data_IF_352943662039
#
_entry.id   IF_352943662039
#
_cell.length_a   1.000
_cell.length_b   1.000
_cell.length_c   1.000
_cell.angle_alpha   90.00
_cell.angle_beta   90.00
_cell.angle_gamma   90.00
#
_symmetry.space_group_name_H-M   'P 1'
#
loop_
_entity.id
_entity.type
_entity.pdbx_description
1 polymer ?
#
# COMPACT_ATOMS: atom_id res chain seq x y z
N UNK A 1 38.17 54.28 31.65
CA UNK A 1 37.95 55.59 32.01
C UNK A 1 36.62 55.50 31.33
N UNK A 2 35.27 55.43 32.08
CA UNK A 2 34.52 55.68 33.45
C UNK A 2 33.91 53.97 33.88
N UNK A 3 33.87 54.58 34.86
CA UNK A 3 32.79 53.31 35.50
C UNK A 3 31.30 53.76 36.36
N UNK A 4 30.73 52.98 36.49
CA UNK A 4 29.43 53.45 37.79
C UNK A 4 27.98 53.05 37.00
N UNK A 5 27.09 52.62 37.37
CA UNK A 5 26.25 52.05 38.28
C UNK A 5 24.68 51.14 37.72
N UNK A 6 24.46 50.50 39.21
CA UNK A 6 23.06 50.29 38.95
C UNK A 6 22.21 48.87 38.63
N UNK A 7 22.05 47.97 39.43
CA UNK A 7 21.24 47.38 40.15
C UNK A 7 20.03 47.27 40.34
N UNK A 8 19.51 45.55 39.73
CA UNK A 8 18.88 45.22 40.89
C UNK A 8 17.21 45.17 40.88
N UNK A 9 16.39 44.23 41.09
CA UNK A 9 16.58 42.56 41.22
C UNK A 9 15.57 41.86 40.25
N UNK A 10 15.79 40.67 40.32
CA UNK A 10 14.39 39.74 40.91
C UNK A 10 14.60 38.15 41.07
N UNK A 11 15.03 37.36 41.87
CA UNK A 11 14.64 36.21 42.90
C UNK A 11 14.55 34.65 41.33
N UNK A 12 14.99 34.17 41.77
CA UNK A 12 15.04 32.00 41.83
C UNK A 12 15.14 31.69 42.99
N UNK A 13 14.17 30.69 43.44
CA UNK A 13 14.54 30.43 44.38
C UNK A 13 14.82 28.77 44.22
N UNK A 14 16.09 28.28 45.22
CA UNK A 14 16.83 27.08 45.29
C UNK A 14 16.05 26.31 45.93
N UNK A 15 15.63 24.73 45.45
CA UNK A 15 15.29 24.07 46.55
C UNK A 15 16.09 22.99 46.06
N UNK A 16 16.43 22.79 47.51
CA UNK A 16 17.06 21.20 48.05
C UNK A 16 16.92 19.76 47.49
N UNK A 17 17.52 19.30 47.24
CA UNK A 17 17.72 17.83 47.16
C UNK A 17 17.61 16.91 48.67
N UNK A 18 16.37 15.99 48.49
CA UNK A 18 16.48 15.33 49.28
C UNK A 18 15.98 13.82 49.20
N UNK A 19 17.46 13.11 49.54
CA UNK A 19 17.16 11.68 49.06
C UNK A 19 16.53 10.71 50.31
N UNK A 20 15.69 9.71 49.68
CA UNK A 20 14.93 8.76 50.16
C UNK A 20 15.77 7.81 50.04
N UNK A 21 15.97 7.04 51.12
CA UNK A 21 16.81 5.42 51.37
C UNK A 21 15.79 4.89 51.23
N UNK A 22 16.29 3.54 50.82
CA UNK A 22 15.65 2.02 50.75
C UNK A 22 14.84 1.85 52.02
N UNK A 23 13.67 0.81 51.67
CA UNK A 23 12.86 0.02 52.30
C UNK A 23 12.58 -1.44 51.79
N UNK A 24 13.65 -2.30 51.92
CA UNK A 24 13.29 -3.84 51.39
C UNK A 24 12.23 -4.51 51.58
N UNK A 25 11.43 -5.15 50.25
CA UNK A 25 10.23 -5.84 50.73
C UNK A 25 10.59 -6.96 50.99
N UNK A 26 10.15 -7.35 52.29
CA UNK A 26 9.42 -8.11 52.89
C UNK A 26 8.67 -9.45 52.65
N UNK A 27 8.07 -10.67 51.90
CA UNK A 27 7.24 -11.67 52.02
C UNK A 27 5.98 -11.02 51.82
N UNK A 28 5.57 -11.72 50.44
CA UNK A 28 4.42 -11.42 50.37
C UNK A 28 4.19 -13.16 49.74
N UNK A 29 3.04 -13.90 50.30
CA UNK A 29 2.79 -15.10 50.43
C UNK A 29 2.13 -15.79 48.60
N UNK A 30 2.23 -16.65 48.46
CA UNK A 30 2.29 -17.28 47.17
C UNK A 30 0.14 -17.35 47.07
N UNK A 31 -0.25 -17.45 48.27
CA UNK A 31 -1.33 -18.03 48.43
C UNK A 31 -2.66 -16.27 47.77
N UNK A 32 -2.30 -15.29 48.06
CA UNK A 32 -2.82 -14.32 47.59
C UNK A 32 -2.76 -13.90 45.98
N UNK A 33 -1.59 -14.23 45.33
CA UNK A 33 -1.30 -14.33 44.11
C UNK A 33 -2.16 -14.82 43.26
N UNK A 34 -2.74 -16.09 43.16
CA UNK A 34 -3.32 -17.15 43.06
C UNK A 34 -5.06 -16.38 43.29
N UNK A 35 -5.45 -15.85 44.43
CA UNK A 35 -6.72 -15.23 44.39
C UNK A 35 -6.58 -14.16 43.45
N UNK A 36 -5.98 -13.43 43.59
CA UNK A 36 -5.93 -12.11 42.47
C UNK A 36 -5.92 -12.82 40.78
N UNK A 37 -5.32 -13.91 40.32
CA UNK A 37 -5.43 -14.45 38.68
C UNK A 37 -6.61 -15.09 38.83
N UNK A 38 -7.35 -15.49 40.08
CA UNK A 38 -8.80 -15.95 39.59
C UNK A 38 -9.98 -14.97 39.35
N UNK A 39 -9.57 -13.58 39.31
CA UNK A 39 -10.33 -12.80 39.76
C UNK A 39 -10.91 -11.91 38.44
N UNK A 40 -9.66 -12.26 37.16
CA UNK A 40 -9.03 -11.32 36.59
C UNK A 40 -9.96 -12.17 34.56
N UNK A 41 -10.85 -13.41 34.81
CA UNK A 41 -11.04 -13.80 33.79
C UNK A 41 -12.77 -14.22 33.48
N UNK A 42 -13.73 -12.50 34.03
CA UNK A 42 -14.49 -12.31 33.00
C UNK A 42 -14.24 -11.22 31.72
N UNK A 43 -13.63 -11.92 30.99
CA UNK A 43 -14.37 -11.19 29.74
C UNK A 43 -15.72 -11.35 29.65
N UNK A 44 -16.21 -10.41 29.58
CA UNK A 44 -18.05 -10.42 29.25
C UNK A 44 -17.89 -10.15 27.18
N UNK A 45 -17.42 -11.82 26.55
CA UNK A 45 -17.53 -12.15 25.32
C UNK A 45 -19.24 -11.02 24.85
N UNK A 46 -18.80 -10.37 23.93
CA UNK A 46 -19.47 -10.13 23.33
C UNK A 46 -20.54 -11.22 22.21
N UNK A 47 -21.39 -10.75 22.59
CA UNK A 47 -23.04 -11.86 21.96
C UNK A 47 -22.00 -12.58 20.20
N UNK A 48 -21.74 -13.83 20.10
CA UNK A 48 -21.58 -14.03 18.72
C UNK A 48 -22.43 -13.99 17.79
N UNK A 49 -22.98 -13.16 17.37
CA UNK A 49 -24.37 -12.93 16.26
C UNK A 49 -23.64 -13.13 14.91
N UNK A 50 -22.38 -13.81 14.72
CA UNK A 50 -21.44 -13.83 13.42
C UNK A 50 -21.94 -15.14 12.57
N UNK A 51 -22.76 -16.38 12.98
CA UNK A 51 -23.34 -16.90 12.37
C UNK A 51 -24.68 -17.36 11.69
N UNK A 52 -25.05 -15.82 12.04
CA UNK A 52 -26.42 -15.88 11.31
C UNK A 52 -26.15 -14.04 10.74
N UNK A 53 -26.49 -14.64 9.23
CA UNK A 53 -26.56 -13.44 8.38
C UNK A 53 -27.34 -12.02 8.59
N UNK A 54 -28.56 -12.38 9.10
CA UNK A 54 -29.34 -11.27 9.04
C UNK A 54 -29.35 -10.87 10.67
N UNK A 55 -28.60 -11.24 11.21
CA UNK A 55 -28.96 -10.64 12.77
C UNK A 55 -27.47 -9.57 13.25
N UNK A 56 -27.96 -8.97 14.09
CA UNK A 56 -26.94 -7.75 14.68
C UNK A 56 -26.76 -8.11 15.92
N UNK A 57 -25.91 -7.15 16.46
CA UNK A 57 -25.93 -7.24 18.15
C UNK A 57 -25.65 -5.81 18.37
N UNK A 58 -26.57 -5.77 19.38
CA UNK A 58 -26.62 -4.82 20.42
C UNK A 58 -25.37 -4.59 21.07
N UNK A 59 -24.81 -2.97 20.85
CA UNK A 59 -24.14 -2.83 22.30
C UNK A 59 -24.12 -2.46 23.40
N UNK A 60 -25.44 -2.21 23.82
CA UNK A 60 -26.01 -2.10 25.44
C UNK A 60 -25.99 -2.81 25.87
N UNK A 61 -26.22 -4.17 25.40
CA UNK A 61 -27.15 -5.54 26.16
C UNK A 61 -26.50 -6.84 25.08
N UNK A 62 -26.59 -8.08 25.82
CA UNK A 62 -25.86 -9.41 25.17
C UNK A 62 -27.22 -10.00 24.74
N UNK A 63 -27.46 -8.79 23.28
CA UNK A 63 -28.66 -9.55 22.23
C UNK A 63 -28.69 -9.20 21.19
N UNK A 64 -28.97 -10.43 19.98
CA UNK A 64 -29.10 -10.32 18.47
C UNK A 64 -30.31 -9.45 18.44
N UNK A 65 -30.73 -8.83 17.59
CA UNK A 65 -31.57 -8.47 16.45
C UNK A 65 -31.22 -8.60 15.04
N UNK A 66 -32.61 -8.49 14.84
CA UNK A 66 -32.58 -8.73 13.25
C UNK A 66 -32.55 -7.38 12.69
N UNK A 67 -31.67 -7.64 11.10
CA UNK A 67 -31.10 -6.20 10.82
C UNK A 67 -32.08 -5.40 10.06
N UNK A 68 -33.55 -6.15 9.91
CA UNK A 68 -35.08 -5.59 9.37
C UNK A 68 -35.36 -4.93 10.65
N UNK A 69 -35.08 -4.95 11.79
CA UNK A 69 -35.43 -3.77 12.92
C UNK A 69 -34.83 -3.20 13.40
N UNK A 70 -33.15 -2.45 12.37
CA UNK A 70 -33.14 -1.67 12.72
C UNK A 70 -33.64 -0.15 11.98
N UNK A 71 -33.67 0.78 12.54
CA UNK A 71 -34.64 1.61 12.53
C UNK A 71 -35.84 1.54 11.86
N UNK A 72 -37.14 0.31 12.46
CA UNK A 72 -38.25 0.18 11.98
C UNK A 72 -39.33 1.33 12.53
N UNK A 73 -38.31 1.79 13.75
CA UNK A 73 -39.69 2.57 14.84
C UNK A 73 -39.95 2.03 16.23
N UNK A 74 -39.23 0.91 16.22
CA UNK A 74 -39.38 0.32 17.33
C UNK A 74 -38.04 -0.10 18.27
N UNK A 75 -38.09 0.46 19.61
CA UNK A 75 -36.70 0.00 20.32
C UNK A 75 -36.37 -1.65 20.74
N UNK A 76 -36.01 -2.41 19.74
CA UNK A 76 -35.30 -3.44 20.13
C UNK A 76 -34.05 -3.67 20.58
N UNK A 77 -33.23 -2.68 20.44
CA UNK A 77 -32.03 -2.40 21.68
C UNK A 77 -32.70 -1.92 23.11
N UNK A 78 -32.04 -2.60 23.99
CA UNK A 78 -32.37 -2.07 25.54
C UNK A 78 -31.78 -0.63 25.59
N UNK A 79 -30.95 -0.29 24.65
CA UNK A 79 -30.07 1.00 24.80
C UNK A 79 -30.86 2.12 23.35
N UNK A 80 -31.87 1.63 22.89
CA UNK A 80 -32.08 2.40 21.83
C UNK A 80 -31.06 2.70 20.70
N UNK A 81 -29.95 1.68 20.42
CA UNK A 81 -29.08 2.68 19.40
C UNK A 81 -29.42 1.94 18.40
N UNK A 82 -30.49 1.17 17.94
CA UNK A 82 -31.11 0.31 16.80
C UNK A 82 -32.14 1.53 15.89
N UNK A 83 -32.47 2.67 16.85
CA UNK A 83 -33.25 4.07 16.69
C UNK A 83 -32.89 5.24 16.90
N UNK A 84 -31.23 5.07 16.32
CA UNK A 84 -30.39 6.14 17.27
C UNK A 84 -31.09 7.22 15.85
N UNK A 85 -31.01 8.83 15.78
CA UNK A 85 -31.37 9.31 15.06
C UNK A 85 -30.71 9.66 13.53
N UNK A 86 -29.15 9.24 13.74
CA UNK A 86 -28.31 9.72 13.02
C UNK A 86 -28.10 8.40 12.35
N UNK A 87 -27.93 7.35 13.27
CA UNK A 87 -27.85 5.76 12.41
C UNK A 87 -29.19 5.96 11.22
N UNK A 88 -30.49 6.25 11.62
CA UNK A 88 -31.62 5.85 10.88
C UNK A 88 -31.31 6.77 9.64
N UNK A 89 -30.57 8.25 9.79
CA UNK A 89 -30.78 9.15 8.57
C UNK A 89 -29.54 8.62 7.73
N UNK A 90 -28.57 8.00 8.11
CA UNK A 90 -27.91 7.41 7.19
C UNK A 90 -28.27 6.23 6.87
N UNK A 91 -28.56 4.78 7.39
CA UNK A 91 -29.18 3.90 7.22
C UNK A 91 -29.79 4.05 5.83
N UNK A 92 -31.31 4.79 6.10
CA UNK A 92 -32.39 4.71 5.10
C UNK A 92 -31.86 6.26 4.35
N UNK A 93 -31.08 5.98 3.66
CA UNK A 93 -30.42 7.11 2.70
C UNK A 93 -31.33 7.50 1.69
N UNK A 94 -31.71 6.97 1.28
CA UNK A 94 -33.31 7.57 0.61
C UNK A 94 -34.59 6.96 0.37
N UNK A 95 -35.30 7.54 0.37
CA UNK A 95 -37.13 6.63 0.45
C UNK A 95 -37.44 5.66 -0.46
N UNK A 96 -36.30 5.46 -1.63
CA UNK A 96 -36.68 4.94 -2.92
C UNK A 96 -35.61 3.54 -2.52
N UNK A 97 -34.86 2.94 -1.66
CA UNK A 97 -34.68 2.11 -1.52
C UNK A 97 -35.38 1.07 -0.64
N UNK A 98 -35.36 -0.28 -0.83
CA UNK A 98 -35.54 -1.12 0.34
C UNK A 98 -35.00 -0.90 1.55
N UNK A 99 -35.62 -1.74 2.44
CA UNK A 99 -34.96 -2.11 3.83
C UNK A 99 -33.51 -2.53 3.96
N UNK A 100 -32.50 -2.60 4.60
CA UNK A 100 -31.57 -2.66 4.38
C UNK A 100 -30.53 -2.28 2.92
N UNK A 101 -31.17 -1.31 2.22
CA UNK A 101 -30.22 -1.14 1.59
C UNK A 101 -29.91 0.57 1.03
N UNK A 102 -28.90 0.83 0.64
CA UNK A 102 -28.77 2.28 0.38
C UNK A 102 -28.52 3.10 -0.51
N UNK A 103 -28.91 4.08 -1.11
CA UNK A 103 -28.59 5.20 -2.51
C UNK A 103 -27.25 5.63 -2.64
N UNK A 104 -26.73 5.10 -4.08
CA UNK A 104 -25.36 5.03 -4.01
C UNK A 104 -25.81 5.97 -5.53
N UNK A 105 -25.26 7.34 -6.08
CA UNK A 105 -25.01 7.83 -7.35
C UNK A 105 -23.89 7.74 -8.17
N UNK A 106 -24.08 7.29 -9.52
CA UNK A 106 -23.22 6.68 -10.17
C UNK A 106 -23.43 7.54 -11.75
N UNK A 107 -22.62 8.21 -11.77
CA UNK A 107 -22.88 9.15 -13.72
C UNK A 107 -24.43 9.52 -13.65
N UNK A 108 -24.79 10.49 -12.43
CA UNK A 108 -25.92 10.85 -12.34
C UNK A 108 -27.09 10.54 -12.01
N UNK A 109 -26.90 8.98 -11.77
CA UNK A 109 -28.13 8.30 -11.77
C UNK A 109 -28.20 7.97 -10.36
N UNK A 110 -29.17 7.32 -9.74
CA UNK A 110 -29.10 6.40 -8.51
C UNK A 110 -29.85 5.17 -8.27
N UNK A 111 -28.66 4.05 -7.65
CA UNK A 111 -28.67 3.00 -7.37
C UNK A 111 -29.03 2.68 -6.30
N UNK A 112 -29.58 1.63 -6.07
CA UNK A 112 -29.72 0.95 -4.41
C UNK A 112 -29.42 -0.23 -4.11
N UNK A 113 -27.79 -0.16 -3.61
CA UNK A 113 -27.39 -1.24 -3.09
C UNK A 113 -27.40 -2.14 -1.51
N UNK A 114 -27.02 -3.34 -1.76
CA UNK A 114 -27.04 -3.92 -0.33
C UNK A 114 -25.46 -2.61 0.41
N UNK A 115 -25.91 -2.46 2.01
CA UNK A 115 -25.01 -1.97 2.33
C UNK A 115 -23.67 -2.40 2.78
N UNK A 116 -22.98 -3.91 2.57
CA UNK A 116 -21.87 -4.47 2.04
C UNK A 116 -21.36 -4.53 0.86
N UNK A 117 -22.21 -4.05 -0.02
CA UNK A 117 -21.67 -3.66 -1.54
C UNK A 117 -20.91 -2.43 -1.36
N UNK A 118 -22.06 -1.55 -0.84
CA UNK A 118 -21.51 -0.10 -0.82
C UNK A 118 -20.18 0.37 0.38
N UNK A 119 -19.74 -0.78 0.66
CA UNK A 119 -18.42 -0.45 2.07
C UNK A 119 -17.45 -1.00 1.29
N UNK A 120 -17.58 -1.87 0.06
CA UNK A 120 -16.38 -2.96 -0.31
C UNK A 120 -15.65 -1.94 -1.77
N UNK A 121 -16.23 -0.78 -1.86
CA UNK A 121 -15.50 0.27 -3.00
C UNK A 121 -15.51 -0.63 -4.33
N UNK A 122 -16.25 -0.72 -5.09
CA UNK A 122 -16.84 -1.08 -6.63
C UNK A 122 -16.28 0.31 -7.36
N UNK A 123 -15.23 -0.28 -8.23
CA UNK A 123 -14.72 1.00 -9.53
C UNK A 123 -15.85 1.17 -10.35
N UNK A 124 -16.35 2.61 -10.23
CA UNK A 124 -15.99 3.43 -10.01
C UNK A 124 -17.50 4.16 -8.96
N UNK A 125 -16.29 4.63 -7.69
CA UNK A 125 -16.71 4.63 -6.50
C UNK A 125 -18.03 5.54 -6.60
N UNK A 126 -19.13 5.41 -5.48
CA UNK A 126 -20.46 6.43 -5.59
C UNK A 126 -20.03 7.64 -4.90
N UNK A 127 -20.72 8.26 -6.08
CA UNK A 127 -20.70 9.91 -5.42
C UNK A 127 -21.83 9.92 -4.77
N UNK A 128 -21.48 10.06 -3.31
CA UNK A 128 -22.66 10.16 -2.29
C UNK A 128 -22.48 10.18 -0.69
N UNK A 129 -23.32 10.33 0.31
CA UNK A 129 -23.90 10.55 1.40
C UNK A 129 -23.82 9.30 2.92
N UNK A 130 -22.69 8.35 2.22
CA UNK A 130 -22.81 7.54 3.73
C UNK A 130 -21.96 7.50 4.55
N UNK A 131 -22.09 7.74 5.72
CA UNK A 131 -20.92 8.07 6.46
C UNK A 131 -20.38 6.92 6.63
N UNK A 132 -18.79 7.19 6.55
CA UNK A 132 -18.01 5.84 7.01
C UNK A 132 -18.21 5.02 8.01
N UNK A 133 -19.18 5.67 9.11
CA UNK A 133 -19.28 4.99 10.47
C UNK A 133 -20.69 3.71 10.20
N UNK A 134 -21.70 3.97 9.71
CA UNK A 134 -22.10 3.38 8.71
C UNK A 134 -21.49 1.44 8.95
N UNK A 135 -20.28 1.79 8.01
CA UNK A 135 -20.00 0.77 7.31
C UNK A 135 -18.70 0.13 8.63
N UNK A 136 -18.59 0.61 9.91
CA UNK A 136 -17.83 0.12 10.99
C UNK A 136 -19.12 -0.46 11.67
N UNK A 137 -20.54 -0.48 11.96
CA UNK A 137 -21.62 -1.16 12.07
C UNK A 137 -21.46 -2.26 11.74
N UNK A 138 -21.65 -2.68 10.19
CA UNK A 138 -22.08 -3.73 9.96
C UNK A 138 -20.17 -4.42 9.94
N UNK A 139 -18.99 -3.55 9.30
CA UNK A 139 -17.85 -4.63 10.14
C UNK A 139 -17.38 -5.41 11.51
N UNK A 140 -18.34 -4.96 12.58
CA UNK A 140 -18.21 -4.52 13.75
C UNK A 140 -19.37 -5.60 13.69
N UNK A 141 -20.07 -5.94 13.08
CA UNK A 141 -21.47 -6.50 13.67
C UNK A 141 -22.01 -6.33 14.55
N UNK A 142 -22.42 -4.80 14.97
CA UNK A 142 -22.58 -4.45 16.16
C UNK A 142 -23.44 -2.93 16.07
N UNK A 143 -24.68 -2.49 16.84
CA UNK A 143 -25.33 -1.64 16.71
C UNK A 143 -24.80 -0.78 17.78
N UNK A 144 -23.99 0.50 17.50
CA UNK A 144 -23.49 1.86 18.39
C UNK A 144 -24.67 2.52 18.53
N UNK A 145 -24.79 3.09 19.60
CA UNK A 145 -25.68 4.96 19.19
C UNK A 145 -24.02 6.22 18.11
N UNK A 146 -24.83 6.01 17.01
CA UNK A 146 -24.30 6.62 15.92
C UNK A 146 -23.35 7.82 16.26
N UNK A 147 -23.42 8.62 17.35
CA UNK A 147 -22.60 9.42 17.59
C UNK A 147 -21.29 8.90 18.56
N UNK A 148 -21.65 8.18 18.93
CA UNK A 148 -20.22 7.09 19.95
C UNK A 148 -19.33 6.06 19.14
N UNK A 149 -19.76 6.31 17.84
CA UNK A 149 -18.77 5.29 16.95
C UNK A 149 -17.62 6.44 16.17
N UNK A 150 -16.86 6.14 17.00
CA UNK A 150 -15.01 6.74 16.25
C UNK A 150 -14.67 5.87 15.72
N UNK A 151 -15.22 6.22 14.50
CA UNK A 151 -14.00 5.41 13.47
C UNK A 151 -12.44 6.38 14.35
N UNK A 152 -11.61 5.07 14.41
CA UNK A 152 -9.80 5.43 14.73
C UNK A 152 -9.51 5.81 13.55
N UNK A 153 -8.31 7.20 13.92
CA UNK A 153 -7.75 7.49 13.22
C UNK A 153 -6.88 6.45 11.94
N UNK A 154 -7.08 5.52 11.76
CA UNK A 154 -7.02 4.97 10.68
C UNK A 154 -7.85 4.87 9.15
N UNK A 155 -7.05 5.81 8.77
CA UNK A 155 -8.26 6.45 7.42
C UNK A 155 -8.76 7.58 7.37
N UNK A 156 -7.67 8.75 8.21
CA UNK A 156 -7.65 9.80 7.46
C UNK A 156 -6.46 10.08 6.96
N UNK A 157 -6.12 10.19 5.57
CA UNK A 157 -5.20 9.94 5.21
C UNK A 157 -3.88 10.99 5.33
N UNK A 158 -3.16 11.17 6.24
CA UNK A 158 -1.62 11.63 6.41
C UNK A 158 -1.80 13.45 5.57
N UNK A 159 -2.44 14.49 6.19
CA UNK A 159 -2.21 15.23 5.02
C UNK A 159 -1.03 15.47 3.99
N UNK A 160 -1.25 15.77 2.84
CA UNK A 160 -0.99 15.11 1.59
C UNK A 160 0.71 15.89 1.95
N UNK A 161 0.99 16.75 2.95
CA UNK A 161 2.12 17.45 2.88
C UNK A 161 2.85 16.93 3.82
N UNK A 162 2.31 16.08 4.65
CA UNK A 162 3.35 15.01 5.82
C UNK A 162 3.44 13.93 5.28
N UNK A 163 2.89 13.13 4.10
CA UNK A 163 3.50 11.93 3.21
C UNK A 163 4.39 12.37 2.49
N UNK A 164 4.68 14.00 1.72
CA UNK A 164 5.32 14.59 1.21
C UNK A 164 7.01 14.51 1.96
N UNK A 165 6.63 14.98 3.56
CA UNK A 165 7.91 15.27 3.98
C UNK A 165 8.12 14.05 4.73
N UNK A 166 7.65 12.96 4.90
CA UNK A 166 8.08 11.53 4.98
C UNK A 166 8.74 10.95 4.08
N UNK A 167 7.87 11.05 2.88
CA UNK A 167 9.08 10.73 1.67
C UNK A 167 10.07 11.26 1.61
N UNK A 168 10.51 12.60 1.98
CA UNK A 168 11.62 13.29 2.00
C UNK A 168 12.79 12.66 3.10
N UNK A 169 12.23 12.28 3.83
CA UNK A 169 12.85 11.71 5.18
C UNK A 169 13.88 10.60 4.56
N UNK A 170 12.62 9.78 4.02
CA UNK A 170 13.10 7.81 3.50
C UNK A 170 14.36 8.18 2.54
N UNK A 171 13.91 9.17 1.43
CA UNK A 171 14.79 10.14 0.66
C UNK A 171 16.62 10.06 1.46
N UNK A 172 16.36 11.02 2.19
CA UNK A 172 17.85 11.29 3.06
C UNK A 172 18.27 10.42 3.92
N UNK A 173 17.47 9.45 4.44
CA UNK A 173 17.49 7.94 4.92
C UNK A 173 18.82 6.94 4.45
N UNK A 174 18.19 7.42 2.79
CA UNK A 174 18.34 6.06 1.93
C UNK A 174 19.66 6.34 0.84
N UNK A 175 20.23 7.73 1.09
CA UNK A 175 21.47 8.38 0.18
C UNK A 175 22.25 7.44 0.62
N UNK A 176 22.68 7.21 1.33
CA UNK A 176 24.32 6.26 1.18
C UNK A 176 23.91 5.07 -0.20
N UNK A 177 22.59 4.39 -0.09
CA UNK A 177 22.50 3.44 -0.82
C UNK A 177 21.58 3.63 -2.24
N UNK A 178 21.90 5.01 -2.87
CA UNK A 178 20.92 5.52 -3.90
C UNK A 178 21.97 6.66 -4.50
N UNK A 179 22.62 7.38 -3.90
CA UNK A 179 23.28 8.62 -4.45
C UNK A 179 24.32 8.83 -4.10
N UNK A 180 25.27 8.59 -2.62
CA UNK A 180 26.66 8.90 -2.20
C UNK A 180 27.04 7.71 -1.56
N UNK A 181 28.51 7.59 -2.06
CA UNK A 181 29.58 7.17 -1.89
C UNK A 181 31.05 7.68 -1.50
N UNK A 182 31.84 7.59 -0.74
CA UNK A 182 33.00 8.46 -1.04
C UNK A 182 34.03 7.82 -1.99
N UNK A 183 33.87 6.89 -2.78
CA UNK A 183 34.54 6.43 -3.62
C UNK A 183 33.77 6.52 -4.74
N UNK A 184 32.69 7.26 -5.13
CA UNK A 184 32.11 7.13 -6.00
C UNK A 184 31.99 8.89 -6.56
N UNK A 185 31.98 9.07 -7.80
CA UNK A 185 31.22 10.49 -8.10
C UNK A 185 30.07 11.12 -7.46
N UNK A 186 30.21 12.53 -7.26
CA UNK A 186 28.53 13.13 -7.30
C UNK A 186 26.89 12.70 -7.57
N UNK A 187 25.99 12.47 -6.46
CA UNK A 187 24.85 11.44 -7.08
C UNK A 187 25.32 10.20 -7.79
N UNK A 188 26.65 8.92 -6.98
CA UNK A 188 26.61 7.88 -6.68
C UNK A 188 27.14 7.30 -5.92
N UNK A 189 26.15 5.91 -5.38
CA UNK A 189 26.67 4.93 -4.26
C UNK A 189 27.51 3.77 -4.91
N UNK A 190 27.95 3.11 -4.06
CA UNK A 190 29.20 1.66 -4.65
C UNK A 190 28.02 0.91 -4.62
N UNK A 191 27.95 -0.44 -5.50
CA UNK A 191 26.97 -1.37 -5.76
C UNK A 191 27.99 -2.13 -6.41
N UNK A 192 29.05 -3.16 -5.54
CA UNK A 192 29.68 -3.93 -5.22
C UNK A 192 31.04 -3.13 -5.75
N UNK A 193 31.62 -3.13 -7.02
CA UNK A 193 32.47 -2.75 -7.79
C UNK A 193 32.23 -1.71 -8.75
N UNK A 194 30.86 -0.86 -8.63
CA UNK A 194 30.81 -0.19 -9.60
C UNK A 194 29.67 1.14 -9.14
N UNK A 195 30.54 2.22 -9.59
CA UNK A 195 29.37 3.45 -8.80
C UNK A 195 28.19 3.65 -9.95
N UNK A 196 26.72 3.30 -9.28
CA UNK A 196 25.32 3.27 -9.49
C UNK A 196 24.71 5.09 -8.92
N UNK A 197 23.84 5.52 -9.82
CA UNK A 197 23.26 6.40 -9.15
C UNK A 197 21.74 5.81 -9.36
N UNK A 198 20.72 5.89 -8.28
CA UNK A 198 19.07 4.83 -7.73
C UNK A 198 18.47 5.79 -8.07
N UNK A 199 18.45 6.10 -9.23
CA UNK A 199 16.85 7.70 -8.65
C UNK A 199 15.59 7.14 -8.70
N UNK A 200 15.22 7.11 -7.68
CA UNK A 200 13.74 6.36 -7.30
C UNK A 200 12.68 7.53 -7.05
N UNK A 201 13.42 9.06 -7.12
CA UNK A 201 12.67 10.21 -6.54
C UNK A 201 11.82 10.60 -7.67
N UNK A 202 12.24 10.20 -9.03
CA UNK A 202 11.34 10.94 -10.37
C UNK A 202 11.35 9.93 -11.72
N UNK A 203 10.07 9.95 -12.15
CA UNK A 203 10.11 8.84 -13.32
C UNK A 203 10.22 9.66 -14.82
N UNK A 204 10.97 9.48 -15.92
CA UNK A 204 11.23 10.11 -16.83
C UNK A 204 10.67 9.26 -18.06
N UNK A 205 10.58 9.56 -19.43
CA UNK A 205 10.78 8.33 -20.60
C UNK A 205 12.25 8.02 -20.76
N UNK A 206 12.60 6.62 -21.39
CA UNK A 206 13.74 6.30 -21.50
C UNK A 206 14.84 7.42 -22.31
N UNK A 207 14.41 8.21 -23.08
CA UNK A 207 15.27 8.87 -23.88
C UNK A 207 16.27 10.09 -23.02
N UNK A 208 14.86 10.63 -22.05
CA UNK A 208 15.23 11.45 -20.76
C UNK A 208 16.19 10.71 -19.28
N UNK A 209 15.72 9.70 -19.22
CA UNK A 209 16.42 8.99 -18.43
C UNK A 209 17.94 8.90 -18.88
N UNK A 210 17.68 8.42 -20.10
CA UNK A 210 19.66 8.27 -20.93
C UNK A 210 20.55 9.65 -20.95
N UNK A 211 19.42 10.94 -20.96
CA UNK A 211 20.30 12.14 -20.97
C UNK A 211 20.54 12.49 -19.97
N UNK A 212 19.52 12.33 -18.47
CA UNK A 212 19.77 12.44 -17.64
C UNK A 212 21.28 11.91 -17.00
N UNK A 213 21.20 10.48 -17.17
CA UNK A 213 22.45 9.48 -16.60
C UNK A 213 23.78 10.27 -17.33
N UNK A 214 23.79 11.13 -18.72
CA UNK A 214 24.90 11.73 -19.41
C UNK A 214 25.53 12.62 -18.61
N UNK A 215 24.24 13.87 -18.28
CA UNK A 215 24.22 14.76 -17.44
C UNK A 215 25.08 14.96 -16.21
N UNK A 216 24.78 13.46 -15.53
CA UNK A 216 25.50 12.76 -14.27
C UNK A 216 27.25 12.65 -14.25
N UNK A 217 27.52 12.63 -15.86
CA UNK A 217 29.06 11.82 -16.34
C UNK A 217 28.40 10.01 -16.17
N UNK A 218 28.03 9.88 -16.14
CA UNK A 218 27.58 8.62 -16.82
C UNK A 218 26.47 7.95 -18.47
N UNK A 219 26.05 6.56 -18.34
CA UNK A 219 24.89 6.34 -18.92
C UNK A 219 24.09 5.05 -18.51
N UNK A 220 22.88 5.13 -19.21
CA UNK A 220 21.91 4.16 -18.39
C UNK A 220 22.71 2.82 -18.38
N UNK A 221 22.62 2.15 -17.15
CA UNK A 221 23.27 0.89 -16.99
C UNK A 221 22.87 -0.31 -18.06
N UNK A 222 24.13 -0.79 -18.20
CA UNK A 222 24.45 -1.71 -19.02
C UNK A 222 24.70 -3.44 -18.02
N UNK A 223 23.78 -4.58 -18.07
CA UNK A 223 24.47 -5.43 -17.30
C UNK A 223 25.39 -6.19 -18.16
N UNK A 224 26.29 -7.04 -17.55
CA UNK A 224 27.56 -7.48 -18.06
C UNK A 224 27.53 -9.03 -17.73
N UNK A 225 27.15 -9.37 -16.74
CA UNK A 225 27.32 -10.87 -16.65
C UNK A 225 25.75 -11.24 -15.22
N UNK A 226 25.54 -12.47 -14.86
CA UNK A 226 24.53 -12.92 -13.93
C UNK A 226 24.77 -12.52 -12.71
N UNK A 227 26.02 -12.90 -12.41
CA UNK A 227 26.67 -11.76 -10.92
C UNK A 227 26.74 -10.59 -11.05
N UNK A 228 26.56 -9.44 -11.76
CA UNK A 228 26.23 -8.10 -11.77
C UNK A 228 25.41 -7.87 -11.80
N UNK A 229 24.35 -9.11 -12.78
CA UNK A 229 22.70 -8.51 -12.45
C UNK A 229 22.08 -9.10 -10.72
N UNK A 230 22.59 -10.37 -10.39
CA UNK A 230 22.08 -10.43 -9.07
C UNK A 230 22.62 -9.56 -7.82
N UNK A 231 23.72 -8.84 -8.21
CA UNK A 231 24.28 -8.10 -7.24
C UNK A 231 23.26 -6.67 -7.00
N UNK A 232 23.08 -6.11 -8.24
CA UNK A 232 22.45 -5.16 -8.64
C UNK A 232 20.87 -5.30 -7.87
N UNK A 233 20.33 -6.33 -8.24
CA UNK A 233 19.08 -6.90 -8.13
C UNK A 233 18.89 -6.94 -6.55
N UNK A 234 20.01 -7.73 -5.93
CA UNK A 234 20.01 -7.50 -4.01
C UNK A 234 20.34 -6.21 -3.40
N UNK A 235 20.82 -5.44 -3.91
CA UNK A 235 21.11 -4.42 -3.68
C UNK A 235 19.57 -3.31 -3.56
N UNK A 236 18.77 -3.42 -4.60
CA UNK A 236 17.47 -2.84 -5.05
C UNK A 236 16.72 -3.30 -4.30
N UNK A 237 16.38 -4.53 -3.58
CA UNK A 237 15.95 -5.60 -2.66
C UNK A 237 15.89 -5.45 -1.30
N UNK A 238 17.36 -5.39 -0.74
CA UNK A 238 17.70 -5.08 0.72
C UNK A 238 17.56 -3.93 1.20
N UNK A 239 17.32 -3.09 0.46
CA UNK A 239 17.69 -1.16 0.90
C UNK A 239 15.66 -0.56 0.04
N UNK A 240 15.03 -1.85 0.42
CA UNK A 240 13.36 -1.78 -0.04
C UNK A 240 13.11 -0.81 -1.27
N UNK A 241 13.75 -0.82 -2.45
CA UNK A 241 13.35 0.39 -3.26
C UNK A 241 11.82 -0.24 -4.05
N UNK A 242 10.92 0.16 -4.34
CA UNK A 242 9.92 -0.44 -4.58
C UNK A 242 9.31 0.57 -6.45
N UNK A 243 11.06 1.51 -7.15
CA UNK A 243 10.43 1.87 -7.96
C UNK A 243 11.11 1.12 -9.70
N UNK A 244 10.55 1.24 -10.96
CA UNK A 244 10.71 0.85 -11.83
C UNK A 244 11.69 1.47 -12.15
N UNK A 245 13.02 0.93 -13.23
CA UNK A 245 13.60 1.10 -13.70
C UNK A 245 14.66 1.40 -14.64
N UNK A 246 14.65 2.46 -15.45
CA UNK A 246 15.26 2.17 -16.95
C UNK A 246 16.89 1.16 -17.09
N UNK A 247 16.95 0.63 -17.94
CA UNK A 247 18.41 -0.02 -18.45
C UNK A 247 18.69 0.38 -19.79
N UNK A 248 19.93 0.43 -20.03
CA UNK A 248 20.40 0.39 -21.18
C UNK A 248 19.63 -0.22 -22.29
N UNK A 249 19.27 -0.84 -22.30
CA UNK A 249 18.89 -2.04 -23.15
C UNK A 249 17.60 -1.40 -24.23
N UNK A 250 17.80 -1.38 -25.58
CA UNK A 250 16.54 -1.35 -26.48
C UNK A 250 16.58 -2.14 -27.51
N UNK A 251 15.09 -2.26 -28.48
CA UNK A 251 15.49 -3.02 -30.20
C UNK A 251 15.22 -1.67 -31.24
N UNK A 252 16.19 -1.55 -31.68
CA UNK A 252 16.54 -0.26 -32.31
C UNK A 252 15.50 -0.76 -33.85
N UNK A 253 16.11 -2.09 -34.06
CA UNK A 253 15.67 -2.53 -36.01
C UNK A 253 15.08 -3.50 -35.81
N UNK A 254 13.91 -3.94 -36.77
CA UNK A 254 13.36 -5.27 -37.14
C UNK A 254 14.53 -6.53 -37.46
N UNK A 255 14.27 -7.47 -36.39
CA UNK A 255 15.26 -8.30 -36.72
C UNK A 255 16.59 -8.28 -36.43
N UNK A 256 16.89 -7.44 -35.55
CA UNK A 256 18.66 -7.34 -35.05
C UNK A 256 18.47 -7.70 -33.50
N UNK A 257 17.65 -8.03 -33.08
CA UNK A 257 17.42 -8.48 -31.84
C UNK A 257 17.40 -6.96 -30.42
N UNK A 258 17.59 -7.84 -29.02
CA UNK A 258 17.44 -7.00 -28.30
C UNK A 258 19.38 -6.16 -27.86
N UNK A 259 19.69 -5.20 -28.26
CA UNK A 259 20.78 -4.60 -28.10
C UNK A 259 21.47 -3.60 -26.74
N UNK A 260 22.53 -3.72 -26.06
CA UNK A 260 22.80 -2.63 -25.10
C UNK A 260 23.06 -1.17 -25.57
N UNK A 261 23.60 -0.61 -25.34
CA UNK A 261 23.78 0.93 -25.48
C UNK A 261 25.03 1.10 -26.62
N UNK A 262 26.41 -0.03 -25.91
CA UNK A 262 27.50 -0.37 -26.56
C UNK A 262 27.58 -1.75 -28.09
N UNK A 263 25.96 -1.75 -28.53
CA UNK A 263 25.53 -2.08 -29.75
C UNK A 263 25.87 -4.11 -29.20
N UNK A 264 26.24 -4.65 -28.12
CA UNK A 264 26.31 -5.56 -27.72
C UNK A 264 24.92 -6.35 -27.43
N UNK A 265 24.78 -7.52 -28.46
CA UNK A 265 23.53 -8.21 -27.59
C UNK A 265 23.19 -8.60 -26.22
N UNK A 266 21.75 -8.52 -26.15
CA UNK A 266 21.44 -8.80 -24.79
C UNK A 266 20.95 -10.08 -24.65
N UNK A 267 21.54 -11.47 -23.52
CA UNK A 267 20.86 -12.03 -23.10
C UNK A 267 19.48 -12.38 -23.06
N UNK A 268 18.67 -13.23 -23.97
CA UNK A 268 17.42 -13.27 -23.98
C UNK A 268 16.79 -14.74 -22.88
N UNK A 269 15.84 -14.37 -21.97
CA UNK A 269 15.22 -15.26 -21.30
C UNK A 269 16.06 -15.53 -19.79
N UNK A 270 15.95 -16.48 -19.09
CA UNK A 270 16.04 -16.62 -17.60
C UNK A 270 17.54 -16.64 -17.86
N UNK A 271 18.11 -16.26 -16.53
CA UNK A 271 17.65 -15.48 -15.34
C UNK A 271 17.04 -13.98 -15.38
N UNK A 272 17.39 -13.40 -16.85
CA UNK A 272 17.22 -11.87 -16.48
C UNK A 272 15.72 -11.40 -16.46
N UNK A 273 14.78 -12.40 -17.74
CA UNK A 273 14.07 -11.33 -18.28
C UNK A 273 12.82 -12.12 -17.29
N UNK A 274 11.57 -11.16 -17.19
CA UNK A 274 10.76 -11.63 -16.59
C UNK A 274 9.72 -12.62 -17.32
N UNK A 275 9.20 -13.66 -16.23
CA UNK A 275 8.07 -14.19 -16.90
C UNK A 275 6.88 -13.26 -16.44
N UNK A 276 5.73 -13.00 -17.49
CA UNK A 276 4.55 -12.14 -17.47
C UNK A 276 2.99 -12.63 -17.59
N UNK A 277 2.60 -12.58 -16.85
CA UNK A 277 1.08 -13.48 -16.65
C UNK A 277 0.11 -12.52 -17.33
N UNK A 278 -0.34 -13.48 -18.34
CA UNK A 278 -1.63 -12.71 -18.63
C UNK A 278 -2.92 -13.24 -18.71
N UNK A 279 -4.39 -12.76 -18.57
CA UNK A 279 -5.34 -13.21 -18.18
C UNK A 279 -6.37 -13.18 -19.56
N UNK A 280 -5.76 -13.03 -20.49
CA UNK A 280 -6.25 -13.28 -21.88
C UNK A 280 -6.00 -14.20 -22.54
N UNK A 281 -7.57 -15.09 -22.91
CA UNK A 281 -7.39 -16.37 -23.41
C UNK A 281 -7.40 -16.45 -25.10
N UNK A 282 -6.32 -16.82 -25.73
CA UNK A 282 -6.42 -17.05 -27.37
C UNK A 282 -6.96 -18.38 -27.23
N UNK A 283 -8.18 -18.45 -27.70
CA UNK A 283 -8.61 -19.97 -28.64
C UNK A 283 -7.76 -20.79 -29.28
N UNK A 284 -7.04 -21.65 -29.21
CA UNK A 284 -6.55 -22.51 -30.09
C UNK A 284 -7.28 -22.91 -31.13
N UNK A 285 -7.49 -22.83 -32.32
CA UNK A 285 -8.16 -23.82 -33.56
C UNK A 285 -7.51 -25.20 -33.34
N UNK A 286 -8.29 -26.25 -32.64
CA UNK A 286 -8.18 -27.06 -32.76
C UNK A 286 -9.24 -27.70 -33.90
N UNK A 287 -8.85 -28.87 -34.70
CA UNK A 287 -9.33 -29.66 -35.82
C UNK A 287 -9.63 -30.78 -34.91
N UNK A 288 -10.69 -30.98 -34.87
CA UNK A 288 -11.33 -32.37 -34.60
C UNK A 288 -11.57 -32.95 -35.92
N UNK A 289 -11.79 -34.18 -35.47
CA UNK A 289 -12.27 -34.51 -36.68
C UNK A 289 -13.83 -34.55 -37.27
N UNK A 290 -14.47 -34.09 -36.05
CA UNK A 290 -16.18 -33.56 -36.83
C UNK A 290 -15.16 -31.88 -36.09
N UNK A 291 -15.64 -31.20 -37.24
CA UNK A 291 -15.38 -29.64 -37.44
C UNK A 291 -16.38 -28.73 -36.52
N UNK A 292 -16.33 -29.25 -34.74
CA UNK A 292 -16.69 -28.32 -34.03
C UNK A 292 -15.29 -27.29 -32.76
N UNK A 293 -15.54 -26.28 -32.95
CA UNK A 293 -14.36 -25.41 -32.17
C UNK A 293 -15.71 -25.65 -30.63
N UNK A 294 -15.27 -25.93 -29.61
CA UNK A 294 -16.15 -25.51 -28.05
C UNK A 294 -14.96 -24.76 -27.47
N UNK A 295 -15.64 -23.68 -27.06
CA UNK A 295 -14.89 -22.94 -25.81
C UNK A 295 -15.13 -23.71 -24.71
N UNK A 296 -13.70 -24.08 -23.96
CA UNK A 296 -13.65 -24.60 -22.85
C UNK A 296 -14.56 -23.77 -21.32
N UNK A 297 -15.83 -23.78 -21.17
CA UNK A 297 -16.59 -23.70 -20.09
C UNK A 297 -15.96 -23.66 -18.86
N UNK A 298 -15.35 -22.09 -18.49
CA UNK A 298 -15.29 -21.95 -16.89
C UNK A 298 -13.93 -22.24 -16.53
N UNK A 299 -13.06 -22.11 -17.05
CA UNK A 299 -11.31 -22.56 -16.59
C UNK A 299 -11.25 -20.64 -16.90
N UNK A 300 -10.39 -20.21 -15.65
CA UNK A 300 -9.22 -18.85 -15.89
C UNK A 300 -8.29 -19.27 -17.13
N UNK A 301 -8.21 -18.66 -18.00
CA UNK A 301 -6.99 -19.11 -18.89
C UNK A 301 -5.54 -17.69 -17.93
N UNK A 302 -5.03 -18.52 -17.54
CA UNK A 302 -3.36 -17.87 -17.40
C UNK A 302 -2.39 -18.38 -18.26
N UNK A 303 -1.94 -17.17 -19.19
CA UNK A 303 -0.70 -17.86 -20.09
C UNK A 303 0.21 -17.02 -19.41
N UNK A 304 1.61 -17.78 -19.36
CA UNK A 304 2.70 -16.79 -18.44
C UNK A 304 3.45 -17.06 -20.25
N UNK A 305 3.69 -16.00 -20.43
CA UNK A 305 5.09 -15.24 -21.64
C UNK A 305 6.12 -14.87 -21.34
N UNK A 306 7.49 -15.55 -21.32
CA UNK A 306 8.41 -15.20 -21.26
C UNK A 306 9.34 -13.63 -22.11
N UNK A 307 9.27 -12.43 -21.13
CA UNK A 307 9.43 -11.53 -21.95
C UNK A 307 11.34 -11.44 -22.60
N UNK A 308 11.39 -10.98 -23.58
CA UNK A 308 10.27 -9.62 -24.11
C UNK A 308 9.37 -10.30 -24.90
N UNK A 309 8.30 -9.22 -24.78
CA UNK A 309 7.25 -9.81 -26.22
C UNK A 309 8.16 -9.91 -27.67
N UNK A 310 7.56 -10.63 -28.46
CA UNK A 310 8.03 -10.91 -29.67
C UNK A 310 7.83 -9.30 -30.63
N UNK A 311 8.92 -9.06 -31.12
CA UNK A 311 8.59 -7.90 -32.55
C UNK A 311 8.01 -6.97 -32.45
N UNK A 312 8.46 -5.78 -31.08
CA UNK A 312 8.23 -4.69 -31.10
C UNK A 312 9.18 -3.36 -31.26
N UNK A 313 8.89 -2.98 -32.56
CA UNK A 313 9.60 -1.74 -32.70
C UNK A 313 8.96 -0.67 -31.12
N UNK A 314 10.36 0.27 -30.58
CA UNK A 314 10.12 1.35 -29.70
C UNK A 314 9.96 0.66 -28.39
N UNK A 315 10.33 -0.34 -27.84
CA UNK A 315 10.25 -1.23 -27.13
C UNK A 315 12.05 -0.72 -26.25
N UNK A 316 11.91 -0.72 -24.83
CA UNK A 316 12.89 -0.47 -23.89
C UNK A 316 13.04 -1.38 -22.58
N UNK A 317 14.47 -1.58 -22.40
CA UNK A 317 14.55 -2.46 -21.18
C UNK A 317 14.48 -1.88 -19.83
N UNK A 318 13.46 -2.65 -18.76
CA UNK A 318 13.47 -1.72 -17.35
C UNK A 318 13.52 -3.17 -16.63
N UNK A 319 14.58 -2.47 -15.45
CA UNK A 319 13.71 -3.68 -14.12
C UNK A 319 12.40 -3.04 -13.28
N UNK A 320 11.36 -3.89 -13.71
CA UNK A 320 10.10 -3.80 -12.95
C UNK A 320 10.33 -4.20 -11.63
N UNK A 321 9.45 -3.40 -10.55
CA UNK A 321 9.68 -4.36 -9.10
C UNK A 321 8.36 -5.17 -9.03
N UNK A 322 7.44 -5.14 -9.96
CA UNK A 322 6.06 -5.43 -9.82
C UNK A 322 6.52 -7.13 -10.61
N UNK A 323 7.41 -7.22 -10.93
CA UNK A 323 8.16 -8.41 -11.66
C UNK A 323 9.21 -8.99 -10.92
N UNK A 324 10.04 -8.44 -9.35
CA UNK A 324 10.88 -8.80 -8.86
C UNK A 324 12.37 -8.30 -9.41
N UNK A 325 12.51 -6.88 -9.96
CA UNK A 325 13.47 -6.61 -10.57
C UNK A 325 13.93 -7.74 -12.46
N UNK A 326 13.27 -8.41 -12.10
CA UNK A 326 13.63 -8.91 -13.33
C UNK A 326 13.27 -8.04 -14.34
N UNK A 327 14.13 -8.29 -15.67
CA UNK A 327 13.96 -7.14 -17.05
C UNK A 327 12.48 -7.25 -17.78
N UNK A 328 11.55 -6.31 -18.20
CA UNK A 328 10.85 -6.40 -19.09
C UNK A 328 10.90 -5.11 -19.96
N UNK A 329 10.29 -5.72 -21.28
CA UNK A 329 10.02 -4.80 -22.29
C UNK A 329 8.46 -3.81 -22.29
N UNK A 330 9.13 -2.83 -21.49
CA UNK A 330 8.55 -1.27 -22.35
C UNK A 330 8.29 -0.49 -23.14
N UNK A 331 7.29 0.12 -23.12
CA UNK A 331 7.25 1.06 -24.47
C UNK A 331 8.21 2.16 -23.82
N UNK A 332 8.71 2.85 -24.46
CA UNK A 332 10.10 3.81 -24.19
C UNK A 332 9.50 4.98 -23.95
N UNK A 333 8.29 5.26 -24.14
CA UNK A 333 7.41 6.57 -24.03
C UNK A 333 6.89 6.55 -22.48
N UNK A 334 6.97 5.07 -21.61
CA UNK A 334 6.59 4.91 -20.30
C UNK A 334 7.64 5.50 -19.35
N UNK A 335 6.78 6.09 -18.12
CA UNK A 335 7.62 6.99 -16.89
C UNK A 335 8.18 6.25 -16.21
N UNK A 336 9.55 5.66 -16.14
CA UNK A 336 10.12 4.84 -14.84
C UNK A 336 11.28 5.97 -14.66
N UNK A 337 12.08 5.49 -13.66
CA UNK A 337 12.94 5.94 -13.20
C UNK A 337 14.45 5.48 -13.72
N UNK A 338 15.73 6.75 -13.91
CA UNK A 338 16.20 6.36 -14.56
C UNK A 338 17.74 4.99 -13.26
N UNK A 339 18.16 4.17 -14.03
CA UNK A 339 19.47 3.72 -12.83
C UNK A 339 20.45 3.83 -14.17
N UNK A 340 21.68 4.38 -13.52
CA UNK A 340 22.99 5.18 -14.48
C UNK A 340 24.21 4.24 -13.85
N UNK A 341 25.04 4.23 -14.96
CA UNK A 341 26.39 3.56 -14.39
C UNK A 341 27.70 4.65 -14.68
N UNK A 342 28.51 5.15 -13.73
CA UNK A 342 29.75 5.71 -14.02
C UNK A 342 31.03 4.48 -14.18
N UNK A 343 32.22 5.09 -14.78
CA UNK A 343 33.01 4.28 -14.96
C UNK A 343 33.99 4.95 -13.69
#
# INVERSE_FOLDING_TARGET
MLMLSGLIPSSHLSLTSTSVTMASPSSTSPALLLLFLLLSSVSAEAPDCANKEDEIACSSEDKCVKLSYMCDGESDCAGGEDEDPDLCLVFKSHYRCEKEEVACRRGGELECMGLREYCQQVEPPCEGSLDPRMCKVFQDNTIHRFPSIVIPAEGVPDPSWRMSEALGEDLVANLNNTFSHPDCPEMYTMVADQCLSVFSVGKVSWGEARAFCRVLGGDLLTLQSVEHFTTVLQHLQNHQLTSDFWLGGRQREKGRGWAWLNDTPMVMGSPYWAVRRYDECRARNVTSANMMTRAANGSTCYHYRQAPEAEQLGYCAALSYQHYFYITDEDCLRQKSPLCVAD
#
